data_IF_261532111156
#
_entry.id   IF_261532111156
#
_cell.length_a   1.000
_cell.length_b   1.000
_cell.length_c   1.000
_cell.angle_alpha   90.00
_cell.angle_beta   90.00
_cell.angle_gamma   90.00
#
_symmetry.space_group_name_H-M   'P 1'
#
loop_
_entity.id
_entity.type
_entity.pdbx_description
1 polymer ?
#
# COMPACT_ATOMS: atom_id res chain seq x y z
N UNK A 1 -2.13 35.00 15.00
CA UNK A 1 -3.03 36.62 14.82
C UNK A 1 -1.88 37.12 14.19
N UNK A 2 -0.83 37.28 14.33
CA UNK A 2 0.33 37.70 13.54
C UNK A 2 0.10 37.77 11.96
N UNK A 3 -0.24 36.36 11.34
CA UNK A 3 0.11 36.02 9.93
C UNK A 3 -1.38 36.64 9.53
N UNK A 4 -2.09 37.04 10.15
CA UNK A 4 -3.52 37.69 9.54
C UNK A 4 -3.34 39.11 9.42
N UNK A 5 -2.28 39.77 10.66
CA UNK A 5 -2.16 41.01 10.13
C UNK A 5 -1.44 41.49 8.54
N UNK A 6 -0.14 40.24 8.43
CA UNK A 6 1.16 40.45 7.34
C UNK A 6 0.22 40.40 6.54
N UNK A 7 -0.72 39.23 6.02
CA UNK A 7 -1.53 39.01 4.91
C UNK A 7 -1.85 40.28 4.22
N UNK A 8 -2.83 40.79 5.53
CA UNK A 8 -3.43 42.00 5.33
C UNK A 8 -2.73 43.16 4.56
N UNK A 9 -1.86 43.41 5.57
CA UNK A 9 -0.73 44.21 4.96
C UNK A 9 -0.31 44.16 3.35
N UNK A 10 0.20 42.87 2.81
CA UNK A 10 0.49 42.49 1.87
C UNK A 10 -0.80 42.78 0.32
N UNK A 11 -1.28 41.93 1.21
CA UNK A 11 -2.85 42.76 0.14
C UNK A 11 -3.21 44.17 -0.21
N UNK A 12 -2.80 44.78 0.70
CA UNK A 12 -3.47 45.90 0.54
C UNK A 12 -2.30 46.72 -0.39
N UNK A 13 -0.75 46.57 0.43
CA UNK A 13 0.15 46.90 -0.78
C UNK A 13 0.31 46.56 -1.85
N UNK A 14 -0.62 45.28 -2.28
CA UNK A 14 -0.57 44.50 -3.36
C UNK A 14 -1.33 45.26 -4.39
N UNK A 15 -2.76 45.47 -3.73
CA UNK A 15 -4.30 46.00 -4.58
C UNK A 15 -3.82 47.38 -4.96
N UNK A 16 -2.48 48.27 -3.94
CA UNK A 16 -2.42 49.95 -4.57
C UNK A 16 -1.04 49.87 -5.78
N UNK A 17 -0.56 49.12 -5.51
CA UNK A 17 0.57 48.75 -6.98
C UNK A 17 -0.24 47.98 -8.18
N UNK A 18 -1.53 47.81 -8.53
CA UNK A 18 -2.32 46.64 -9.33
C UNK A 18 -2.72 48.23 -9.54
N UNK A 19 -3.18 48.92 -9.26
CA UNK A 19 -4.23 50.05 -9.36
C UNK A 19 -5.55 49.16 -10.16
N UNK A 20 -6.02 49.98 -11.86
CA UNK A 20 -6.79 49.37 -12.47
C UNK A 20 -6.39 48.68 -13.60
N UNK A 21 -5.35 48.33 -13.50
CA UNK A 21 -4.51 47.32 -14.77
C UNK A 21 -5.32 46.05 -14.55
N UNK A 22 -5.86 45.43 -15.40
CA UNK A 22 -6.85 44.29 -15.70
C UNK A 22 -5.81 43.23 -15.77
N UNK A 23 -4.35 43.37 -17.06
CA UNK A 23 -3.04 42.44 -16.79
C UNK A 23 -2.62 41.93 -15.73
N UNK A 24 -1.99 43.19 -15.03
CA UNK A 24 -1.28 43.18 -13.58
C UNK A 24 -2.25 42.59 -12.70
N UNK A 25 -3.61 42.74 -12.60
CA UNK A 25 -4.68 41.96 -11.48
C UNK A 25 -4.51 40.27 -12.08
N UNK A 26 -4.47 39.93 -12.92
CA UNK A 26 -4.36 38.84 -13.46
C UNK A 26 -2.74 38.26 -13.14
N UNK A 27 -2.26 38.52 -13.48
CA UNK A 27 -0.91 38.23 -12.89
C UNK A 27 -0.32 38.12 -11.22
N UNK A 28 -0.67 38.76 -11.10
CA UNK A 28 -1.21 38.87 -9.67
C UNK A 28 -2.23 38.03 -9.13
N UNK A 29 -2.95 37.84 -9.62
CA UNK A 29 -4.14 36.70 -8.88
C UNK A 29 -3.52 35.37 -9.17
N UNK A 30 -2.78 35.26 -10.21
CA UNK A 30 -2.32 33.85 -10.38
C UNK A 30 -1.05 33.69 -9.70
N UNK A 31 -0.36 33.92 -9.71
CA UNK A 31 1.20 34.91 -8.49
C UNK A 31 0.71 33.74 -6.97
N UNK A 32 -0.94 34.72 -6.32
CA UNK A 32 -1.19 34.32 -5.11
C UNK A 32 -1.22 33.19 -4.96
N UNK A 33 -2.36 32.92 -6.56
CA UNK A 33 -2.73 31.54 -6.34
C UNK A 33 -1.73 30.51 -6.66
N UNK A 34 -0.71 30.32 -7.16
CA UNK A 34 0.34 29.67 -7.08
C UNK A 34 0.78 29.46 -5.51
N UNK A 35 0.96 30.55 -4.96
CA UNK A 35 1.59 30.60 -3.57
C UNK A 35 0.70 29.67 -2.50
N UNK A 36 -0.67 30.57 -3.09
CA UNK A 36 -1.87 29.28 -1.78
C UNK A 36 -1.97 28.43 -2.01
N UNK A 37 -1.67 28.03 -3.50
CA UNK A 37 -1.52 26.48 -3.72
C UNK A 37 -0.44 25.85 -3.05
N UNK A 38 0.89 26.54 -3.34
CA UNK A 38 2.09 25.50 -2.20
C UNK A 38 2.18 25.45 -1.20
N UNK A 39 1.39 26.86 -0.19
CA UNK A 39 1.19 26.74 1.16
C UNK A 39 0.48 25.57 1.35
N UNK A 40 -1.08 25.30 0.66
CA UNK A 40 -1.96 24.35 0.91
C UNK A 40 -1.44 22.72 0.65
N UNK A 41 -0.71 22.63 -0.24
CA UNK A 41 0.07 21.52 -0.44
C UNK A 41 1.35 20.96 1.04
N UNK A 42 2.39 22.35 1.40
CA UNK A 42 2.43 22.14 2.37
C UNK A 42 2.28 21.81 3.50
N UNK A 43 0.99 22.63 3.64
CA UNK A 43 -0.06 21.89 4.94
C UNK A 43 -0.24 20.95 4.82
N UNK A 44 -0.82 20.00 3.68
CA UNK A 44 -1.18 18.76 3.88
C UNK A 44 0.00 17.95 4.01
N UNK A 45 1.34 18.11 3.42
CA UNK A 45 2.28 17.44 4.08
C UNK A 45 2.89 17.36 5.39
N UNK A 46 2.14 18.30 6.22
CA UNK A 46 2.96 18.44 8.02
C UNK A 46 1.91 17.13 8.31
N UNK A 47 0.69 16.94 7.68
CA UNK A 47 -0.19 16.22 8.23
C UNK A 47 -0.04 14.68 8.48
N UNK A 48 0.41 13.96 9.80
CA UNK A 48 1.19 12.86 9.52
C UNK A 48 0.09 11.71 9.99
N UNK A 49 -0.42 11.32 8.88
CA UNK A 49 -1.47 10.21 8.89
C UNK A 49 -1.22 8.35 9.63
N UNK A 50 -1.87 8.60 10.50
CA UNK A 50 -1.15 7.26 11.07
C UNK A 50 -1.81 5.71 10.57
N UNK A 51 -2.53 5.99 9.71
CA UNK A 51 -3.27 4.53 9.29
C UNK A 51 -2.24 4.09 7.60
N UNK A 52 -2.82 2.75 7.65
CA UNK A 52 -2.03 2.20 6.54
C UNK A 52 -2.94 2.11 5.32
N UNK A 53 -2.09 3.06 4.34
CA UNK A 53 -2.88 2.85 2.80
C UNK A 53 -1.58 1.51 2.22
N UNK A 54 -2.13 1.25 1.08
CA UNK A 54 -1.06 0.06 0.67
C UNK A 54 0.50 0.33 0.30
N UNK A 55 0.56 1.84 0.13
CA UNK A 55 1.74 2.27 -0.19
C UNK A 55 2.68 2.40 1.02
N UNK A 56 1.92 2.95 1.88
CA UNK A 56 2.51 3.56 3.32
C UNK A 56 3.15 1.94 4.32
N UNK A 57 1.61 1.07 4.47
CA UNK A 57 2.20 -0.13 4.74
C UNK A 57 3.30 -0.71 4.00
N UNK A 58 3.46 -0.67 2.73
CA UNK A 58 4.82 -1.38 1.17
C UNK A 58 5.76 -1.15 2.05
N UNK A 59 5.72 0.49 1.92
CA UNK A 59 7.51 1.04 2.83
C UNK A 59 7.88 0.69 4.05
N UNK A 60 6.84 0.43 4.62
CA UNK A 60 6.95 0.06 6.49
C UNK A 60 7.54 -1.56 6.59
N UNK A 61 6.71 -2.57 6.03
CA UNK A 61 7.13 -3.72 5.68
C UNK A 61 8.10 -3.98 5.27
N UNK A 62 8.46 -3.32 4.01
CA UNK A 62 10.12 -3.69 3.21
C UNK A 62 10.73 -2.69 4.17
N UNK A 63 10.81 -1.81 5.21
CA UNK A 63 11.87 -1.09 5.96
C UNK A 63 12.44 -2.39 6.99
N UNK A 64 11.14 -2.75 7.30
CA UNK A 64 10.80 -3.58 8.34
C UNK A 64 11.57 -5.02 8.65
N UNK A 65 11.58 -5.39 7.22
CA UNK A 65 12.30 -6.54 6.31
C UNK A 65 13.28 -6.65 6.52
N UNK A 66 14.27 -5.31 6.04
CA UNK A 66 15.12 -5.11 5.85
C UNK A 66 16.20 -4.75 6.77
N UNK A 67 15.27 -4.07 7.76
CA UNK A 67 16.36 -3.43 8.57
C UNK A 67 16.22 -4.05 10.31
N UNK A 68 14.80 -5.00 10.17
CA UNK A 68 14.11 -5.45 11.42
C UNK A 68 13.48 -4.01 12.35
N UNK A 69 13.63 -3.14 12.13
CA UNK A 69 12.73 -1.59 12.67
C UNK A 69 11.77 -1.03 11.99
N UNK A 70 10.66 -0.55 12.30
CA UNK A 70 9.63 -0.59 12.00
C UNK A 70 9.91 1.36 11.97
N UNK A 71 9.72 1.67 10.70
CA UNK A 71 10.11 3.28 10.78
C UNK A 71 8.97 4.30 11.06
N UNK A 72 9.46 5.04 11.81
CA UNK A 72 8.09 6.32 12.74
C UNK A 72 7.54 6.66 11.25
N UNK A 73 6.40 6.97 11.95
CA UNK A 73 4.96 7.98 11.05
C UNK A 73 5.55 8.94 10.29
N UNK A 74 6.16 9.70 10.77
CA UNK A 74 6.68 10.72 10.19
C UNK A 74 7.74 10.82 8.96
N UNK A 75 8.81 9.70 9.14
CA UNK A 75 9.56 9.10 7.98
C UNK A 75 8.86 9.30 6.90
N UNK A 76 7.72 8.22 6.95
CA UNK A 76 7.21 7.49 5.49
C UNK A 76 6.17 8.43 5.34
N UNK A 77 5.42 9.19 5.85
CA UNK A 77 4.69 10.62 5.46
C UNK A 77 5.65 10.96 4.35
N UNK A 78 6.83 11.45 4.94
CA UNK A 78 7.66 12.39 4.37
C UNK A 78 8.43 11.81 2.75
N UNK A 79 8.10 10.39 2.99
CA UNK A 79 8.39 10.47 1.37
C UNK A 79 7.34 9.36 0.73
N UNK A 80 6.28 9.33 0.79
CA UNK A 80 5.09 8.62 0.35
C UNK A 80 4.11 10.23 -0.79
N UNK A 81 4.75 9.47 -1.96
CA UNK A 81 3.87 9.71 -3.35
C UNK A 81 3.40 11.09 -3.40
N UNK A 82 3.14 12.41 -3.02
CA UNK A 82 1.61 12.96 -3.16
C UNK A 82 1.15 12.92 -4.51
N UNK A 83 1.84 12.65 -5.78
CA UNK A 83 1.20 12.23 -6.88
C UNK A 83 1.57 10.77 -7.46
N UNK A 84 0.82 9.75 -7.25
CA UNK A 84 1.74 8.53 -7.69
C UNK A 84 2.05 8.58 -9.43
N UNK A 85 1.04 9.30 -10.03
CA UNK A 85 0.48 9.34 -11.58
C UNK A 85 1.60 10.30 -11.98
N UNK A 86 2.33 11.66 -11.38
CA UNK A 86 2.80 12.29 -11.99
C UNK A 86 4.11 12.79 -10.84
N UNK A 87 5.17 12.17 -11.70
CA UNK A 87 6.88 12.19 -11.06
C UNK A 87 7.13 13.50 -11.19
N UNK A 88 6.85 14.91 -10.38
CA UNK A 88 7.34 16.06 -10.23
C UNK A 88 8.47 15.40 -8.77
N UNK A 89 9.49 15.05 -9.45
CA UNK A 89 10.76 15.37 -8.90
C UNK A 89 10.71 16.63 -7.73
N UNK A 90 10.94 16.45 -6.63
CA UNK A 90 11.59 17.10 -5.73
C UNK A 90 12.39 16.36 -5.14
N UNK A 91 13.47 16.65 -4.96
CA UNK A 91 14.65 16.13 -4.16
C UNK A 91 14.87 16.84 -3.11
N UNK A 92 14.26 16.43 -1.93
CA UNK A 92 14.42 16.81 -0.80
C UNK A 92 15.36 16.37 0.12
N UNK A 93 16.36 16.73 -0.38
CA UNK A 93 18.12 16.37 0.59
C UNK A 93 17.89 16.31 2.26
N UNK A 94 17.11 15.13 2.40
CA UNK A 94 16.94 15.38 4.27
C UNK A 94 17.39 14.08 4.22
N UNK A 95 17.76 13.69 5.56
CA UNK A 95 18.10 12.33 6.61
C UNK A 95 17.60 11.08 6.36
N UNK A 96 18.66 10.22 5.25
CA UNK A 96 19.21 8.58 4.97
C UNK A 96 18.55 7.97 6.26
N UNK A 97 17.06 8.04 6.59
CA UNK A 97 16.26 6.93 7.21
C UNK A 97 16.04 5.66 6.76
N UNK A 98 15.19 5.90 5.69
CA UNK A 98 14.23 4.65 5.11
C UNK A 98 15.45 4.53 4.23
N UNK A 99 15.36 3.09 4.06
CA UNK A 99 16.39 2.87 2.38
C UNK A 99 16.47 2.60 1.49
N UNK A 100 17.12 3.21 0.08
CA UNK A 100 16.55 3.27 -0.99
C UNK A 100 15.96 2.10 -1.78
N UNK A 101 16.47 0.86 -1.13
CA UNK A 101 15.54 -0.71 -1.27
C UNK A 101 14.05 -0.59 -1.01
N UNK A 102 14.04 -0.22 0.31
CA UNK A 102 12.40 -0.45 0.94
C UNK A 102 11.55 0.71 -0.19
N UNK A 103 11.91 1.67 -0.46
CA UNK A 103 11.23 2.44 -1.33
C UNK A 103 10.51 2.19 -2.55
N UNK A 104 12.33 1.69 -3.40
CA UNK A 104 12.27 0.74 -4.71
C UNK A 104 11.55 -0.47 -4.52
N UNK A 105 11.34 -1.31 -3.40
CA UNK A 105 10.26 -2.50 -3.04
C UNK A 105 9.07 -1.94 -3.12
N UNK A 106 9.12 -0.90 -2.05
CA UNK A 106 7.51 -0.55 -1.95
C UNK A 106 6.82 0.33 -3.41
N UNK A 107 6.93 0.55 -4.20
CA UNK A 107 6.89 0.81 -4.96
C UNK A 107 6.93 -0.31 -6.32
N UNK A 108 7.32 -0.57 -6.39
CA UNK A 108 7.29 -1.73 -6.74
C UNK A 108 5.70 -2.92 -6.77
N UNK A 109 5.95 -3.05 -5.84
CA UNK A 109 4.91 -3.80 -4.42
C UNK A 109 3.77 -3.47 -4.62
N UNK A 110 3.52 -1.70 -4.75
CA UNK A 110 2.36 -0.70 -4.98
C UNK A 110 1.79 -0.83 -6.51
N UNK A 111 2.43 -0.93 -7.39
CA UNK A 111 2.72 -1.19 -8.99
C UNK A 111 1.90 -3.04 -9.37
N UNK A 112 2.83 -3.90 -8.46
CA UNK A 112 2.08 -5.01 -8.89
C UNK A 112 1.01 -5.62 -7.89
N UNK A 113 1.30 -5.10 -6.96
CA UNK A 113 -0.70 -5.53 -5.85
C UNK A 113 -2.07 -5.38 -6.68
N UNK A 114 -2.65 -6.51 -6.60
CA UNK A 114 -4.06 -6.91 -6.70
C UNK A 114 -4.69 -7.01 -5.98
N UNK A 115 -5.27 -6.29 -5.08
CA UNK A 115 -6.10 -6.39 -3.84
C UNK A 115 -7.73 -6.48 -3.88
N UNK A 116 -8.10 -7.87 -4.00
CA UNK A 116 -9.30 -8.09 -3.94
C UNK A 116 -9.63 -8.98 -5.88
N UNK A 117 -8.96 -9.51 -6.10
CA UNK A 117 -8.97 -10.23 -7.43
C UNK A 117 -9.86 -11.42 -7.43
N UNK A 118 -10.86 -11.79 -7.73
CA UNK A 118 -11.19 -12.74 -8.56
C UNK A 118 -10.70 -14.41 -8.36
N UNK A 119 -10.87 -15.24 -7.37
CA UNK A 119 -10.29 -16.42 -7.39
C UNK A 119 -10.43 -17.00 -9.14
N UNK A 120 -11.64 -16.94 -9.70
CA UNK A 120 -11.56 -17.41 -11.14
C UNK A 120 -11.41 -16.87 -11.90
N UNK A 121 -10.55 -15.62 -11.76
CA UNK A 121 -10.06 -14.59 -12.94
C UNK A 121 -8.50 -15.04 -13.24
N UNK A 122 -7.87 -15.60 -11.85
CA UNK A 122 -6.59 -15.78 -11.82
C UNK A 122 -5.98 -16.78 -11.41
N UNK A 123 -7.04 -18.16 -11.27
CA UNK A 123 -6.83 -20.02 -11.67
C UNK A 123 -7.21 -20.26 -12.59
N UNK A 124 -6.59 -21.23 -13.42
CA UNK A 124 -6.37 -21.62 -14.60
C UNK A 124 -7.24 -23.24 -14.54
N UNK A 125 -6.63 -23.64 -13.06
CA UNK A 125 -7.00 -25.62 -12.82
C UNK A 125 -8.10 -25.46 -11.47
N UNK A 126 -8.03 -27.02 -11.10
CA UNK A 126 -9.06 -27.00 -10.12
C UNK A 126 -7.53 -27.74 -8.90
N UNK A 127 -6.59 -28.17 -9.55
CA UNK A 127 -5.92 -28.65 -8.63
C UNK A 127 -4.77 -27.38 -7.64
N UNK A 128 -4.68 -26.29 -8.42
CA UNK A 128 -3.79 -24.63 -8.14
C UNK A 128 -4.95 -24.45 -6.91
N UNK A 129 -6.32 -24.42 -7.25
CA UNK A 129 -7.46 -23.69 -6.80
C UNK A 129 -7.64 -24.26 -5.03
N UNK A 130 -7.19 -25.81 -5.22
CA UNK A 130 -7.42 -26.98 -3.75
C UNK A 130 -6.35 -26.96 -3.37
N UNK A 131 -4.71 -26.35 -4.10
CA UNK A 131 -3.82 -26.22 -3.42
C UNK A 131 -3.85 -24.80 -1.97
N UNK A 132 -3.90 -23.50 -2.96
CA UNK A 132 -4.59 -22.52 -2.69
C UNK A 132 -5.53 -22.61 -1.42
N UNK A 133 -6.54 -23.12 -1.41
CA UNK A 133 -7.70 -23.87 -0.20
C UNK A 133 -7.18 -24.10 0.93
N UNK A 134 -6.30 -25.43 1.09
CA UNK A 134 -5.57 -26.07 1.74
C UNK A 134 -4.41 -25.64 2.59
N UNK A 135 -3.80 -24.77 1.76
CA UNK A 135 -2.73 -23.80 2.32
C UNK A 135 -2.94 -22.81 3.60
N UNK A 136 -3.78 -21.89 2.59
CA UNK A 136 -4.72 -21.04 3.38
C UNK A 136 -5.61 -21.06 4.40
N UNK A 137 -5.81 -22.17 4.64
CA UNK A 137 -7.54 -22.74 5.26
C UNK A 137 -7.53 -21.93 6.52
N UNK A 138 -6.56 -21.30 7.31
CA UNK A 138 -6.99 -20.22 8.38
C UNK A 138 -6.79 -19.37 8.55
N UNK A 139 -6.83 -18.98 7.37
CA UNK A 139 -6.25 -17.54 6.80
C UNK A 139 -7.46 -16.62 6.33
N UNK A 140 -7.80 -15.17 5.80
CA UNK A 140 -9.36 -14.86 5.54
C UNK A 140 -8.62 -14.19 4.32
N UNK A 141 -7.31 -14.91 3.48
CA UNK A 141 -6.93 -14.13 2.17
C UNK A 141 -6.24 -15.26 1.44
N UNK A 142 -6.06 -15.32 0.36
CA UNK A 142 -5.17 -16.60 -0.28
C UNK A 142 -4.44 -15.44 -1.38
N UNK A 143 -3.34 -15.60 -1.52
CA UNK A 143 -2.33 -15.31 -2.52
C UNK A 143 -1.52 -15.87 -3.70
N UNK A 144 -1.41 -15.70 -5.00
CA UNK A 144 -0.92 -15.82 -6.24
C UNK A 144 -0.17 -14.46 -6.92
N UNK A 145 0.74 -15.33 -7.69
CA UNK A 145 0.90 -14.25 -8.88
C UNK A 145 0.32 -14.76 -10.17
N UNK A 146 0.25 -13.80 -11.04
CA UNK A 146 -0.79 -14.42 -12.15
C UNK A 146 -0.35 -12.89 -12.96
N UNK A 147 0.36 -12.93 -14.20
CA UNK A 147 0.74 -12.71 -15.24
C UNK A 147 1.67 -11.23 -14.50
N UNK A 148 2.46 -11.57 -14.11
CA UNK A 148 3.82 -11.05 -13.18
C UNK A 148 3.30 -9.79 -11.90
N UNK A 149 1.60 -10.03 -11.53
CA UNK A 149 0.98 -9.13 -10.20
C UNK A 149 0.37 -10.20 -9.14
N UNK A 150 0.79 -9.76 -8.40
CA UNK A 150 0.60 -10.38 -7.01
C UNK A 150 -0.69 -10.07 -6.53
N UNK A 151 -1.34 -11.36 -6.28
CA UNK A 151 -3.20 -11.08 -6.86
C UNK A 151 -3.12 -11.60 -4.89
N UNK A 152 -4.23 -10.82 -4.44
CA UNK A 152 -4.81 -10.57 -3.34
C UNK A 152 -6.54 -11.01 -3.37
N UNK A 153 -6.44 -12.54 -3.13
CA UNK A 153 -8.01 -12.60 -3.10
C UNK A 153 -8.32 -12.77 -1.84
N UNK A 154 -9.61 -11.91 -1.22
CA UNK A 154 -10.36 -11.58 -0.19
C UNK A 154 -11.14 -12.92 0.46
N UNK A 155 -11.26 -13.53 1.24
CA UNK A 155 -12.52 -14.65 1.54
C UNK A 155 -13.81 -13.82 2.07
N UNK A 156 -14.73 -14.39 2.11
CA UNK A 156 -15.64 -13.77 2.89
C UNK A 156 -15.66 -13.52 4.42
N UNK A 157 -16.11 -12.31 5.29
CA UNK A 157 -15.66 -11.46 6.50
C UNK A 157 -14.30 -11.64 6.89
N UNK A 158 -13.27 -11.38 5.74
CA UNK A 158 -12.27 -10.58 5.66
C UNK A 158 -12.22 -9.10 6.31
N UNK A 159 -11.66 -9.18 7.36
CA UNK A 159 -11.38 -8.03 8.03
C UNK A 159 -10.42 -6.67 7.93
N UNK A 160 -10.10 -5.72 7.89
CA UNK A 160 -9.38 -4.91 7.57
C UNK A 160 -7.74 -5.00 7.91
N UNK A 161 -7.72 -5.75 9.32
CA UNK A 161 -6.36 -6.54 9.54
C UNK A 161 -5.81 -7.79 9.04
N UNK A 162 -6.62 -8.26 7.99
CA UNK A 162 -6.91 -9.62 6.96
C UNK A 162 -6.41 -8.91 6.00
N UNK A 163 -6.55 -7.87 5.60
CA UNK A 163 -6.16 -6.89 4.63
C UNK A 163 -4.79 -6.87 4.72
N UNK A 164 -4.15 -5.83 6.07
CA UNK A 164 -3.05 -5.68 6.32
C UNK A 164 -1.64 -6.69 6.30
N UNK A 165 -2.67 -7.90 6.95
CA UNK A 165 -1.79 -9.51 7.07
C UNK A 165 -1.21 -9.82 5.67
N UNK A 166 -2.27 -9.68 4.52
CA UNK A 166 -1.90 -10.03 3.16
C UNK A 166 -1.46 -9.58 2.45
N UNK A 167 -1.11 -7.80 2.92
CA UNK A 167 -0.35 -7.11 2.24
C UNK A 167 1.18 -7.20 3.08
N UNK A 168 1.72 -7.64 4.22
CA UNK A 168 2.72 -7.89 5.03
C UNK A 168 3.32 -8.81 4.32
N UNK A 169 2.65 -10.48 4.12
CA UNK A 169 2.71 -10.99 3.46
C UNK A 169 2.96 -10.48 1.67
N UNK A 170 2.75 -10.04 0.86
CA UNK A 170 3.24 -9.90 -0.59
C UNK A 170 4.42 -9.10 -0.21
N UNK A 171 4.78 -8.16 0.85
CA UNK A 171 5.93 -7.68 1.05
C UNK A 171 7.04 -8.79 1.02
N UNK A 172 6.76 -9.92 1.89
CA UNK A 172 7.73 -11.41 2.42
C UNK A 172 7.85 -11.79 0.89
N UNK A 173 6.70 -12.08 0.22
CA UNK A 173 6.77 -12.48 -1.26
C UNK A 173 7.89 -12.08 -2.09
N UNK A 174 8.06 -10.77 -2.29
CA UNK A 174 8.26 -9.71 -2.98
C UNK A 174 10.28 -9.82 -2.17
N UNK A 175 10.46 -9.75 -0.85
CA UNK A 175 11.74 -9.94 -0.15
C UNK A 175 12.00 -11.57 -0.91
N UNK A 176 11.51 -12.69 -0.81
CA UNK A 176 12.29 -14.00 -1.10
C UNK A 176 12.38 -13.70 -2.24
N UNK A 177 11.55 -13.62 -3.30
CA UNK A 177 11.27 -13.33 -5.23
C UNK A 177 13.37 -12.65 -5.43
N UNK A 178 13.07 -11.40 -4.81
CA UNK A 178 14.68 -10.08 -4.92
C UNK A 178 15.70 -10.96 -3.96
N UNK A 179 15.89 -11.21 -2.79
CA UNK A 179 16.94 -12.00 -1.94
C UNK A 179 17.01 -13.14 -1.94
N UNK A 180 16.47 -13.77 -1.86
CA UNK A 180 16.79 -15.43 -1.63
C UNK A 180 16.20 -16.14 -3.09
N UNK A 181 15.69 -15.52 -4.45
CA UNK A 181 16.11 -16.17 -5.66
C UNK A 181 14.61 -16.90 -5.55
N UNK A 182 13.40 -16.62 -4.73
CA UNK A 182 12.75 -17.41 -5.14
C UNK A 182 11.53 -16.96 -6.18
N UNK A 183 11.56 -16.97 -7.35
CA UNK A 183 10.89 -16.76 -8.29
C UNK A 183 9.11 -17.55 -8.32
N UNK A 184 8.53 -17.08 -8.78
CA UNK A 184 6.99 -17.53 -9.26
C UNK A 184 7.40 -18.65 -10.13
N UNK A 185 6.99 -19.83 -10.01
CA UNK A 185 7.22 -21.27 -10.81
C UNK A 185 5.19 -21.37 -10.95
N UNK A 186 5.23 -22.72 -10.09
CA UNK A 186 3.64 -23.24 -10.45
C UNK A 186 3.02 -23.31 -8.93
N UNK A 187 1.91 -22.55 -8.90
CA UNK A 187 0.88 -22.64 -7.76
C UNK A 187 0.85 -24.02 -6.84
N UNK A 188 0.56 -25.04 -7.33
CA UNK A 188 0.48 -26.14 -6.72
C UNK A 188 1.88 -26.69 -6.26
N UNK A 189 2.98 -26.36 -6.62
CA UNK A 189 4.21 -26.66 -6.36
C UNK A 189 5.05 -25.52 -5.21
N UNK A 190 4.37 -24.13 -5.38
CA UNK A 190 4.92 -23.09 -4.57
C UNK A 190 3.76 -23.48 -2.97
N UNK A 191 2.68 -24.11 -3.34
CA UNK A 191 1.77 -24.64 -1.82
C UNK A 191 2.14 -26.01 -1.21
N UNK A 192 3.32 -27.04 -1.79
CA UNK A 192 4.01 -28.06 -1.13
C UNK A 192 5.24 -27.54 0.20
N UNK A 193 4.69 -28.46 0.82
CA UNK A 193 6.10 -28.11 2.21
C UNK A 193 7.34 -27.47 1.14
N UNK A 194 8.00 -26.71 2.02
CA UNK A 194 9.32 -26.01 1.11
C UNK A 194 9.42 -25.16 -0.28
N UNK A 195 7.84 -25.23 -0.72
CA UNK A 195 7.39 -24.35 -1.93
C UNK A 195 7.47 -22.72 -0.98
N UNK A 196 7.43 -21.77 -2.11
CA UNK A 196 7.17 -20.60 -2.06
C UNK A 196 6.56 -19.69 -0.98
N UNK A 197 5.23 -20.01 -1.36
CA UNK A 197 3.81 -19.61 -0.72
C UNK A 197 3.63 -20.17 0.83
N UNK A 198 4.13 -21.47 1.19
CA UNK A 198 4.33 -22.02 2.21
C UNK A 198 5.32 -21.78 2.69
N UNK A 199 6.27 -21.81 2.66
CA UNK A 199 7.16 -21.29 3.27
C UNK A 199 7.05 -19.33 3.40
N UNK A 200 6.24 -18.70 2.83
CA UNK A 200 6.31 -17.31 3.07
C UNK A 200 4.48 -17.03 4.25
N UNK A 201 3.93 -18.27 4.35
CA UNK A 201 2.83 -18.58 5.25
C UNK A 201 3.41 -18.57 6.40
N UNK A 202 4.10 -19.77 6.66
CA UNK A 202 5.18 -20.00 8.02
C UNK A 202 5.35 -18.67 8.50
N UNK A 203 6.43 -18.18 7.78
CA UNK A 203 7.22 -16.68 8.21
C UNK A 203 5.83 -15.70 8.59
N UNK A 204 5.17 -15.33 8.26
CA UNK A 204 4.05 -14.04 8.32
C UNK A 204 3.02 -14.75 9.49
N UNK A 205 2.99 -15.74 9.74
CA UNK A 205 2.01 -16.40 10.81
C UNK A 205 2.76 -16.30 12.11
N UNK A 206 4.02 -16.01 11.76
CA UNK A 206 4.69 -15.90 13.03
C UNK A 206 5.17 -14.38 13.45
N UNK A 207 5.43 -13.63 12.42
CA UNK A 207 6.36 -12.69 12.13
C UNK A 207 5.51 -11.31 12.18
N UNK A 208 3.95 -11.70 12.34
CA UNK A 208 2.56 -10.29 11.72
C UNK A 208 2.47 -9.79 13.09
N UNK A 209 2.38 -10.57 14.20
CA UNK A 209 1.79 -10.23 15.32
C UNK A 209 3.30 -9.17 16.19
N UNK A 210 4.52 -9.68 15.81
CA UNK A 210 5.72 -8.55 15.97
C UNK A 210 5.40 -7.49 15.24
N UNK A 211 5.47 -7.68 14.10
CA UNK A 211 5.16 -5.99 12.89
C UNK A 211 4.12 -5.25 13.72
N UNK A 212 3.09 -5.95 13.83
CA UNK A 212 2.48 -5.33 14.31
C UNK A 212 2.18 -4.70 15.74
N UNK A 213 2.84 -5.72 16.70
CA UNK A 213 3.39 -4.54 18.22
C UNK A 213 4.25 -3.43 17.83
N UNK A 214 5.34 -4.01 16.99
CA UNK A 214 6.50 -3.14 17.02
C UNK A 214 6.02 -1.42 16.18
N UNK A 215 4.95 -1.54 15.21
CA UNK A 215 3.93 -0.65 14.93
C UNK A 215 3.32 0.02 15.27
N UNK A 216 2.77 -0.80 16.53
CA UNK A 216 1.90 0.23 16.59
C UNK A 216 2.49 1.05 18.29
N UNK A 217 3.71 0.21 18.54
CA UNK A 217 4.53 1.46 19.46
C UNK A 217 5.70 2.17 18.45
N UNK A 218 5.80 2.52 17.44
CA UNK A 218 6.34 3.27 16.45
C UNK A 218 5.02 4.15 16.15
N UNK A 219 3.86 4.47 16.24
CA UNK A 219 2.79 5.01 16.06
C UNK A 219 1.47 5.18 15.41
N UNK A 220 2.08 3.79 14.96
CA UNK A 220 1.09 3.56 13.60
C UNK A 220 0.07 2.95 13.93
N UNK A 221 -1.49 2.70 13.19
CA UNK A 221 -2.24 2.12 13.63
C UNK A 221 -2.61 1.10 12.72
N UNK A 222 -2.82 -0.30 13.24
CA UNK A 222 -2.26 -1.21 12.89
C UNK A 222 -3.41 -2.15 12.61
N UNK A 223 -4.68 -1.89 13.16
CA UNK A 223 -5.88 -1.99 12.98
C UNK A 223 -6.50 -2.69 12.03
N UNK A 224 -5.87 -2.09 11.02
CA UNK A 224 -5.93 -2.41 9.35
C UNK A 224 -5.75 -1.63 8.01
N UNK A 225 -5.39 -2.41 7.24
CA UNK A 225 -5.39 -1.44 5.78
C UNK A 225 -6.68 -0.49 4.84
N UNK A 226 -6.10 0.41 5.15
CA UNK A 226 -7.35 1.78 4.18
C UNK A 226 -7.11 1.65 2.69
N UNK A 227 -7.76 0.63 2.27
CA UNK A 227 -8.10 0.55 0.88
C UNK A 227 -8.94 0.04 0.33
N UNK A 228 -9.36 0.38 -0.62
CA UNK A 228 -10.53 -0.03 -1.62
C UNK A 228 -10.09 -1.38 -2.65
N UNK A 229 -10.45 -2.90 -2.09
CA UNK A 229 -10.17 -3.53 -3.08
C UNK A 229 -11.23 -3.60 -4.34
N UNK A 230 -10.25 -4.08 -5.73
CA UNK A 230 -11.44 -4.53 -7.14
C UNK A 230 -12.85 -4.56 -6.56
N UNK A 231 -13.56 -3.78 -7.71
CA UNK A 231 -15.11 -3.90 -7.59
C UNK A 231 -15.30 -5.69 -8.17
N UNK A 232 -16.56 -6.39 -7.53
CA UNK A 232 -16.69 -7.45 -8.26
C UNK A 232 -16.58 -8.60 -6.58
N UNK A 233 -16.59 -8.19 -5.31
CA UNK A 233 -16.70 -8.86 -4.17
C UNK A 233 -17.59 -10.19 -4.66
N UNK A 234 -17.43 -11.05 -5.23
CA UNK A 234 -17.86 -12.61 -4.90
C UNK A 234 -17.06 -13.52 -4.06
N UNK A 235 -16.78 -12.85 -3.09
CA UNK A 235 -16.99 -13.66 -2.11
C UNK A 235 -16.73 -15.15 -2.09
N UNK A 236 -15.55 -15.82 -1.70
CA UNK A 236 -15.60 -16.98 -1.34
C UNK A 236 -16.09 -18.07 -0.23
N UNK A 237 -17.24 -18.38 -0.10
CA UNK A 237 -17.56 -18.71 1.08
C UNK A 237 -16.86 -20.28 1.04
N UNK A 238 -16.70 -20.56 2.97
CA UNK A 238 -15.94 -21.59 3.28
C UNK A 238 -16.17 -22.71 2.49
N UNK A 239 -14.82 -24.07 2.55
CA UNK A 239 -15.14 -25.24 1.67
C UNK A 239 -16.19 -25.82 3.04
N UNK A 240 -17.64 -25.89 2.59
CA UNK A 240 -18.43 -27.49 2.68
C UNK A 240 -18.48 -27.98 1.78
N UNK A 241 -17.91 -29.28 2.50
CA UNK A 241 -17.96 -30.89 1.64
C UNK A 241 -18.37 -30.91 0.50
N UNK A 242 -18.18 -31.80 -0.41
CA UNK A 242 -18.92 -32.65 -1.68
C UNK A 242 -19.37 -31.52 -2.62
N UNK A 243 -18.64 -31.50 -3.76
CA UNK A 243 -19.27 -31.48 -5.01
C UNK A 243 -20.07 -30.86 -6.08
N UNK A 244 -20.63 -29.65 -5.37
CA UNK A 244 -21.79 -29.23 -5.65
C UNK A 244 -21.66 -27.28 -6.19
N UNK A 245 -20.33 -27.02 -5.69
CA UNK A 245 -19.89 -25.70 -6.08
C UNK A 245 -19.68 -25.49 -7.33
N UNK A 246 -18.90 -26.15 -7.91
CA UNK A 246 -18.07 -25.75 -8.98
C UNK A 246 -19.40 -25.11 -10.48
N UNK A 247 -20.25 -25.45 -10.17
CA UNK A 247 -21.33 -24.71 -11.25
C UNK A 247 -21.36 -22.99 -10.93
N UNK A 248 -21.05 -22.87 -10.01
CA UNK A 248 -21.22 -21.21 -9.34
C UNK A 248 -19.34 -20.37 -10.19
N UNK A 249 -18.91 -21.51 -10.21
CA UNK A 249 -17.37 -20.64 -10.26
C UNK A 249 -16.68 -20.70 -11.81
N UNK A 250 -17.27 -21.09 -12.39
CA UNK A 250 -16.52 -21.70 -13.94
C UNK A 250 -17.83 -21.43 -14.66
N UNK A 251 -18.58 -20.22 -14.70
CA UNK A 251 -19.69 -19.94 -15.40
C UNK A 251 -19.75 -17.61 -14.90
#
# INVERSE_FOLDING_TARGET
>A
MVSKFVGIMLGIALANQIGSSVPLALISFAGVTVVHMYCNLKSYQSIQLRTLNPYRASLVFSEYLLSGQVPSVKEVNDKEPLFPNLSMGAQVKQSEILSAEAKDAADTIYRRLQLGSKLSEIIENKEDAYALFDLYKNEQYLLTDYKGKICVVLKEGSSPEDMLKSLFHVNYLYWLEKYMGFKPFNVASECRPGGRLEASLDYVQREFTHVKHDGSNGGWVMDGLIARPLPGHKVISKPIGSSIVWGKFMN
#
